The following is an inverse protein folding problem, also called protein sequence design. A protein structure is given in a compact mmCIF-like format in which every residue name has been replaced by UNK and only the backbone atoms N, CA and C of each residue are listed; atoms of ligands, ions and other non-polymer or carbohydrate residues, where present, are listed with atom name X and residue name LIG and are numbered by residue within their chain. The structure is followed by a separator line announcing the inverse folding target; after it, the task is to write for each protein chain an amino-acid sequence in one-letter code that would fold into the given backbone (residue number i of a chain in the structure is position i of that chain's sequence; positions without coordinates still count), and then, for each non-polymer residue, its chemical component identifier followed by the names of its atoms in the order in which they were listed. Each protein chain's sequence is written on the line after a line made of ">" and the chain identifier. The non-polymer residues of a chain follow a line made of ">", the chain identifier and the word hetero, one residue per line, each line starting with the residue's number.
data_IF_796921806566
#
_entry.id   IF_796921806566
#
_cell.length_a   1.000
_cell.length_b   1.000
_cell.length_c   1.000
_cell.angle_alpha   90.00
_cell.angle_beta   90.00
_cell.angle_gamma   90.00
#
_symmetry.space_group_name_H-M   'P 1'
#
loop_
_entity.id
_entity.type
_entity.pdbx_description
1 polymer ?
#
# COMPACT_ATOMS: atom_id res chain seq x y z
N UNK A 1 14.38 1.17 -3.60
CA UNK A 1 14.12 0.45 -2.66
C UNK A 1 12.66 -0.56 -2.29
N UNK A 2 13.23 -1.42 -1.80
CA UNK A 2 11.38 -2.08 -1.83
C UNK A 2 11.43 -2.10 -0.09
N UNK A 3 10.01 -1.76 0.26
CA UNK A 3 9.51 -1.66 1.78
C UNK A 3 8.17 -2.57 1.22
N UNK A 4 8.40 -3.87 2.07
CA UNK A 4 7.49 -5.36 2.60
C UNK A 4 7.16 -4.89 3.85
N UNK A 5 5.33 -5.39 4.21
CA UNK A 5 4.70 -5.09 5.25
C UNK A 5 3.84 -5.54 5.77
N UNK A 6 3.30 -5.92 6.48
CA UNK A 6 2.04 -6.59 7.00
C UNK A 6 1.06 -5.59 7.31
N UNK A 7 -0.27 -5.69 7.18
CA UNK A 7 -1.07 -4.78 7.78
C UNK A 7 -1.29 -4.73 9.05
N UNK A 8 -0.96 -5.81 9.80
CA UNK A 8 -0.94 -6.19 11.23
C UNK A 8 0.56 -6.26 11.65
N UNK A 9 1.69 -5.56 11.38
CA UNK A 9 2.81 -5.48 11.88
C UNK A 9 2.55 -4.49 12.66
N UNK A 10 2.55 -4.70 14.52
CA UNK A 10 2.31 -3.85 14.87
C UNK A 10 3.64 -3.34 15.49
N UNK A 11 5.04 -3.66 15.56
CA UNK A 11 6.00 -3.50 15.42
C UNK A 11 7.02 -2.47 14.20
N UNK A 12 6.16 -2.37 13.53
CA UNK A 12 6.44 -1.57 12.25
C UNK A 12 4.94 -1.39 11.12
N UNK A 13 4.30 -0.29 11.52
CA UNK A 13 3.07 -0.20 11.35
C UNK A 13 2.94 0.28 9.89
N UNK A 14 1.92 -0.03 9.18
CA UNK A 14 1.70 0.85 8.04
C UNK A 14 2.13 2.10 7.83
N UNK A 15 1.64 2.77 8.87
CA UNK A 15 1.75 4.35 9.24
C UNK A 15 3.19 4.83 9.40
N UNK A 16 4.39 4.07 9.93
CA UNK A 16 5.25 4.07 10.00
C UNK A 16 6.21 4.23 9.19
N UNK A 17 5.63 3.18 7.86
CA UNK A 17 6.06 2.61 6.82
C UNK A 17 6.59 3.62 5.58
N UNK A 18 4.86 3.95 5.60
CA UNK A 18 4.69 5.17 4.89
C UNK A 18 5.33 6.33 5.01
N UNK A 19 5.25 7.07 6.26
CA UNK A 19 6.17 8.33 6.44
C UNK A 19 7.90 7.88 6.43
N UNK A 20 8.01 6.90 6.54
CA UNK A 20 9.54 6.54 6.20
C UNK A 20 9.94 6.52 4.65
N UNK A 21 9.14 5.86 4.08
CA UNK A 21 9.11 6.17 2.42
C UNK A 21 8.72 7.38 2.09
N UNK A 22 8.27 7.98 2.78
CA UNK A 22 8.27 8.92 1.94
C UNK A 22 9.28 10.15 2.45
N UNK A 23 9.79 9.65 3.21
CA UNK A 23 11.71 10.57 3.54
C UNK A 23 12.66 10.11 2.53
N UNK A 24 12.51 8.82 1.58
CA UNK A 24 13.59 8.12 1.44
C UNK A 24 13.19 8.68 -0.30
N UNK A 25 14.31 9.31 -1.04
CA UNK A 25 14.53 9.71 -2.07
C UNK A 25 14.48 8.44 -3.21
N UNK A 26 14.33 8.65 -4.40
CA UNK A 26 14.62 7.37 -5.35
C UNK A 26 13.41 6.22 -5.86
N UNK A 27 13.76 6.17 -6.48
CA UNK A 27 12.46 4.47 -6.79
C UNK A 27 12.32 3.72 -5.70
N UNK A 28 10.72 3.54 -5.76
CA UNK A 28 10.52 2.62 -4.71
C UNK A 28 9.57 1.60 -4.98
N UNK A 29 9.92 0.28 -4.05
CA UNK A 29 8.43 -0.54 -4.73
C UNK A 29 8.30 -0.76 -3.63
N UNK A 30 6.27 -0.96 -3.26
CA UNK A 30 5.86 -1.76 -2.15
C UNK A 30 5.67 -2.96 -2.01
N UNK A 31 5.64 -3.85 -0.71
CA UNK A 31 4.75 -5.15 -1.06
C UNK A 31 3.90 -5.43 0.27
N UNK A 32 2.66 -4.42 0.30
CA UNK A 32 2.03 -5.13 1.41
C UNK A 32 1.09 -6.17 1.78
N UNK A 33 0.92 -6.64 2.54
CA UNK A 33 0.13 -8.07 2.09
C UNK A 33 -0.98 -7.38 4.02
N UNK A 34 -2.01 -8.18 3.67
CA UNK A 34 -2.62 -8.23 4.34
C UNK A 34 -3.02 -8.77 5.36
N UNK A 35 -3.50 -9.12 6.61
CA UNK A 35 -3.55 -9.87 7.30
C UNK A 35 -2.18 -10.38 8.08
N UNK A 36 -0.68 -9.60 7.32
CA UNK A 36 0.31 -10.30 8.05
C UNK A 36 1.03 -9.68 9.20
N UNK A 37 1.56 -10.56 10.05
CA UNK A 37 2.01 -10.11 11.29
C UNK A 37 3.60 -9.86 11.08
N UNK A 38 4.02 -9.47 12.17
CA UNK A 38 5.47 -9.07 12.41
C UNK A 38 6.47 -10.93 12.41
N UNK A 39 6.99 -11.04 11.84
CA UNK A 39 7.64 -12.41 12.13
C UNK A 39 8.96 -12.59 11.18
N UNK A 40 9.99 -12.72 12.33
CA UNK A 40 11.40 -13.45 11.46
C UNK A 40 11.41 -14.15 10.17
N UNK A 41 10.93 -15.40 10.31
CA UNK A 41 10.78 -16.47 9.50
C UNK A 41 10.09 -16.04 7.96
N UNK A 42 9.24 -15.46 7.89
CA UNK A 42 8.14 -15.16 6.82
C UNK A 42 8.63 -13.67 6.22
N UNK A 43 8.94 -12.34 7.32
CA UNK A 43 9.62 -11.68 6.68
C UNK A 43 11.15 -11.64 5.82
N UNK A 44 11.92 -12.49 5.98
CA UNK A 44 12.82 -12.73 5.64
C UNK A 44 13.13 -13.52 4.23
N UNK A 45 12.17 -14.52 3.89
CA UNK A 45 12.02 -15.55 2.79
C UNK A 45 10.94 -14.49 1.85
N UNK A 46 10.46 -13.77 1.88
CA UNK A 46 9.82 -13.21 0.96
C UNK A 46 10.31 -13.16 -0.73
N UNK A 47 9.39 -13.74 -1.96
CA UNK A 47 10.00 -14.21 -3.32
C UNK A 47 10.08 -12.50 -3.52
N UNK A 48 9.57 -11.25 -3.02
CA UNK A 48 9.82 -10.42 -3.90
C UNK A 48 10.88 -9.43 -3.55
N UNK A 49 11.55 -9.73 -2.54
CA UNK A 49 12.58 -9.37 -2.08
C UNK A 49 13.82 -9.99 -3.28
N UNK A 50 13.46 -11.45 -3.55
CA UNK A 50 14.51 -12.05 -4.48
C UNK A 50 14.41 -11.16 -5.48
N UNK A 51 13.18 -11.33 -6.19
CA UNK A 51 12.62 -10.54 -7.61
C UNK A 51 13.21 -8.94 -7.38
N UNK A 52 13.22 -8.02 -6.86
CA UNK A 52 13.94 -7.28 -6.39
C UNK A 52 15.73 -7.02 -6.69
N UNK A 53 15.88 -7.66 -6.17
CA UNK A 53 18.13 -8.31 -5.99
C UNK A 53 17.62 -8.79 -7.43
N UNK A 54 17.10 -9.40 -7.90
CA UNK A 54 17.12 -9.91 -9.21
C UNK A 54 17.31 -8.54 -10.88
N UNK A 55 16.00 -8.26 -9.89
CA UNK A 55 16.03 -6.81 -10.60
C UNK A 55 17.35 -5.77 -11.19
N UNK A 56 18.03 -5.20 -9.94
CA UNK A 56 18.77 -4.46 -9.26
C UNK A 56 20.32 -4.86 -10.24
N UNK A 57 20.33 -6.45 -10.22
CA UNK A 57 21.42 -7.36 -10.82
C UNK A 57 21.51 -6.74 -12.35
N UNK A 58 20.45 -7.56 -13.19
CA UNK A 58 19.78 -7.42 -14.47
C UNK A 58 19.52 -6.57 -15.44
N UNK A 59 18.93 -5.43 -14.41
CA UNK A 59 18.16 -4.21 -14.92
C UNK A 59 17.00 -4.84 -15.60
N UNK A 60 16.07 -5.47 -15.23
CA UNK A 60 15.08 -5.95 -15.36
C UNK A 60 13.99 -5.36 -15.14
N UNK A 61 12.65 -5.16 -15.60
CA UNK A 61 12.00 -4.00 -14.68
C UNK A 61 11.02 -4.88 -13.88
N UNK A 62 10.66 -4.36 -12.77
CA UNK A 62 9.88 -5.30 -11.76
C UNK A 62 8.37 -4.87 -12.22
N UNK A 63 7.35 -5.48 -12.35
CA UNK A 63 5.88 -5.59 -12.33
C UNK A 63 5.40 -3.94 -11.64
N UNK A 64 5.42 -3.17 -12.39
CA UNK A 64 4.42 -1.82 -11.02
C UNK A 64 3.01 -1.02 -11.30
N UNK A 65 2.30 -1.26 -10.14
CA UNK A 65 1.45 -0.79 -9.71
C UNK A 65 1.26 1.09 -9.18
N UNK A 66 0.41 1.55 -9.22
CA UNK A 66 0.26 3.17 -9.14
C UNK A 66 -0.95 3.15 -8.43
N UNK A 67 -1.49 4.36 -7.74
CA UNK A 67 -2.71 4.19 -7.68
C UNK A 67 -2.95 5.98 -8.19
N UNK A 68 -3.86 6.59 -8.84
CA UNK A 68 -4.40 7.88 -9.26
C UNK A 68 -5.56 8.56 -8.24
N UNK A 69 -5.84 9.25 -7.66
CA UNK A 69 -6.85 9.65 -7.63
C UNK A 69 -7.70 10.53 -7.89
N UNK A 70 -8.67 10.78 -8.33
CA UNK A 70 -9.48 11.93 -9.20
C UNK A 70 -11.04 12.12 -7.73
N UNK A 71 -10.48 13.46 -7.18
CA UNK A 71 -11.88 13.91 -5.94
C UNK A 71 -12.09 13.05 -4.91
N UNK A 72 -12.75 12.11 -5.19
CA UNK A 72 -13.89 11.17 -4.06
C UNK A 72 -13.46 10.13 -5.00
N UNK A 73 -12.74 9.29 -5.86
CA UNK A 73 -12.53 7.68 -6.37
C UNK A 73 -10.84 7.72 -6.77
N UNK A 74 -10.57 6.58 -6.73
CA UNK A 74 -9.22 5.86 -6.67
C UNK A 74 -9.15 5.14 -7.88
N UNK A 75 -8.42 4.75 -8.86
CA UNK A 75 -8.05 3.55 -9.35
C UNK A 75 -6.65 3.57 -9.24
N UNK A 76 -6.54 1.97 -9.97
CA UNK A 76 -5.05 1.56 -10.11
C UNK A 76 -4.75 1.53 -12.09
N UNK A 77 -3.34 2.31 -12.08
CA UNK A 77 -2.62 2.02 -13.22
C UNK A 77 -1.78 1.00 -12.64
N UNK A 78 -2.02 -0.75 -13.66
CA UNK A 78 -1.34 -1.04 -13.42
C UNK A 78 -0.39 -2.09 -14.36
N UNK A 79 0.71 -2.78 -14.30
CA UNK A 79 0.86 -3.14 -15.41
C UNK A 79 0.61 -4.65 -15.63
N UNK A 80 0.81 -4.50 -16.77
CA UNK A 80 -0.53 -6.33 -17.59
C UNK A 80 0.35 -7.40 -16.74
N UNK A 81 1.41 -7.72 -16.04
CA UNK A 81 2.30 -9.00 -16.05
C UNK A 81 1.06 -9.05 -14.49
N UNK A 82 0.04 -8.31 -13.82
CA UNK A 82 -0.51 -8.66 -12.85
C UNK A 82 -1.90 -9.63 -13.19
N UNK A 83 -2.15 -10.79 -12.97
CA UNK A 83 -3.24 -11.75 -12.75
C UNK A 83 -3.94 -11.32 -12.19
N UNK A 84 -4.21 -10.73 -11.32
CA UNK A 84 -5.04 -10.21 -10.25
C UNK A 84 -5.02 -8.98 -9.82
N UNK A 85 -6.22 -7.78 -9.25
CA UNK A 85 -5.85 -6.03 -8.77
C UNK A 85 -6.81 -6.84 -7.04
N UNK A 86 -6.76 -6.23 -6.40
CA UNK A 86 -7.15 -5.86 -5.19
C UNK A 86 -7.36 -4.13 -4.63
N UNK A 87 -8.13 -3.65 -3.95
CA UNK A 87 -8.20 -2.65 -3.41
C UNK A 87 -8.27 -2.63 -2.04
N UNK A 88 -7.42 -2.33 -1.35
CA UNK A 88 -7.35 -2.86 -0.06
C UNK A 88 -7.65 -1.48 1.22
N UNK A 89 -8.40 -1.69 1.81
CA UNK A 89 -8.77 -0.15 2.54
C UNK A 89 -8.95 -0.18 4.18
N UNK A 90 -9.15 0.95 4.72
CA UNK A 90 -9.52 0.50 6.01
C UNK A 90 -10.72 1.90 6.56
N UNK A 91 -11.16 1.82 7.12
CA UNK A 91 -12.16 3.34 8.03
C UNK A 91 -11.42 3.83 8.92
N UNK A 92 -10.72 3.39 9.69
CA UNK A 92 -10.32 3.38 11.02
C UNK A 92 -8.71 4.48 10.25
N UNK A 93 -8.66 5.36 11.35
CA UNK A 93 -7.60 6.56 11.20
C UNK A 93 -6.11 5.42 11.42
N UNK A 94 -5.02 5.41 10.84
CA UNK A 94 -4.12 4.68 10.37
C UNK A 94 -2.64 5.74 11.08
N UNK A 95 -3.23 7.11 11.56
CA UNK A 95 -2.30 7.82 12.36
C UNK A 95 -2.46 7.77 13.85
N UNK A 96 -3.32 7.43 14.02
CA UNK A 96 -4.06 7.20 15.72
C UNK A 96 -3.67 5.69 15.98
N UNK A 97 -3.96 4.47 15.08
CA UNK A 97 -4.50 3.66 15.84
C UNK A 97 -3.27 2.23 15.04
N UNK A 98 -2.57 2.09 16.25
CA UNK A 98 -1.31 1.16 15.31
C UNK A 98 -1.68 -0.45 14.38
N UNK A 99 -2.56 -1.27 14.93
CA UNK A 99 -3.22 -1.66 14.02
C UNK A 99 -4.57 -1.64 13.65
N UNK A 100 -4.91 -1.64 12.21
CA UNK A 100 -6.75 -1.19 11.75
C UNK A 100 -7.23 -1.88 11.23
N UNK A 101 -8.39 -2.50 11.26
CA UNK A 101 -9.18 -3.81 10.77
C UNK A 101 -8.85 -3.07 8.91
N UNK A 102 -8.22 -4.01 7.99
CA UNK A 102 -8.43 -4.09 6.63
C UNK A 102 -9.41 -4.54 6.01
N UNK A 103 -10.21 -4.10 5.03
CA UNK A 103 -10.85 -4.50 3.60
C UNK A 103 -10.21 -4.83 2.89
N UNK A 104 -10.28 -6.25 1.82
CA UNK A 104 -10.24 -6.05 0.99
C UNK A 104 -11.29 -6.04 -0.19
N UNK A 105 -11.44 -6.13 -1.59
CA UNK A 105 -12.10 -5.67 -2.49
C UNK A 105 -11.01 -6.04 -3.81
N UNK A 106 -12.03 -6.86 -4.49
CA UNK A 106 -11.34 -7.35 -6.30
C UNK A 106 -11.69 -6.01 -6.49
N UNK A 107 -10.74 -5.74 -7.43
CA UNK A 107 -10.61 -4.63 -8.21
C UNK A 107 -10.17 -4.72 -10.16
N UNK A 108 -10.13 -3.44 -10.45
CA UNK A 108 -9.40 -3.86 -12.11
C UNK A 108 -8.73 -2.49 -12.25
N UNK A 109 -8.04 -2.45 -13.17
CA UNK A 109 -7.30 -1.57 -13.87
C UNK A 109 -7.95 0.06 -14.81
N UNK A 110 -7.58 0.36 -14.44
CA UNK A 110 -8.27 1.64 -14.78
C UNK A 110 -9.93 2.11 -14.36
N UNK A 111 -10.63 1.06 -13.58
CA UNK A 111 -11.77 0.97 -12.72
C UNK A 111 -11.75 1.39 -11.74
N UNK A 112 -12.81 2.61 -11.85
CA UNK A 112 -12.88 3.73 -10.06
C UNK A 112 -13.18 2.91 -9.40
N UNK A 113 -12.96 3.00 -8.04
CA UNK A 113 -13.42 3.03 -6.43
C UNK A 113 -13.66 3.90 -5.87
N UNK A 114 -14.77 3.86 -5.29
CA UNK A 114 -15.02 5.06 -4.10
C UNK A 114 -14.45 4.86 -2.96
N UNK A 115 -13.54 6.30 -2.35
CA UNK A 115 -13.03 6.52 -1.41
C UNK A 115 -14.43 7.46 -0.17
N UNK A 116 -15.83 6.94 -0.04
CA UNK A 116 -16.49 7.19 0.64
C UNK A 116 -16.29 6.45 1.71
N UNK A 117 -16.01 7.25 3.21
CA UNK A 117 -16.09 6.16 4.61
C UNK A 117 -14.77 6.08 4.28
N UNK A 118 -13.53 6.11 3.54
CA UNK A 118 -12.74 5.75 3.79
C UNK A 118 -11.50 6.48 4.03
N UNK A 119 -10.64 5.92 5.29
CA UNK A 119 -9.63 6.64 5.91
C UNK A 119 -8.03 6.73 5.14
N UNK A 120 -8.00 5.48 4.65
CA UNK A 120 -6.78 4.83 4.47
C UNK A 120 -6.60 3.91 3.29
N UNK A 121 -6.13 3.42 1.77
CA UNK A 121 -5.97 3.21 0.82
C UNK A 121 -4.66 2.79 0.04
N UNK A 122 -4.99 1.71 -0.32
CA UNK A 122 -3.67 1.07 -1.41
C UNK A 122 -4.55 -0.02 -2.40
N UNK A 123 -3.43 -0.18 -3.54
CA UNK A 123 -3.61 -1.15 -4.16
C UNK A 123 -2.81 -2.43 -4.26
N UNK A 124 -3.30 -3.37 -4.27
CA UNK A 124 -2.47 -4.53 -4.79
C UNK A 124 -2.30 -5.16 -5.91
N UNK A 125 -1.72 -6.00 -6.35
CA UNK A 125 -1.60 -6.95 -7.47
C UNK A 125 -0.92 -8.43 -7.07
N UNK A 126 -1.17 -8.80 -7.65
CA UNK A 126 -0.59 -10.76 -7.83
C UNK A 126 -0.43 -11.04 -9.23
N UNK A 127 1.30 -11.29 -9.69
CA UNK A 127 1.82 -12.20 -10.44
C UNK A 127 1.17 -13.59 -11.11
N UNK A 128 1.35 -14.00 -11.94
CA UNK A 128 0.79 -14.88 -12.36
C UNK A 128 1.95 -16.13 -11.31
N UNK A 129 2.95 -15.28 -11.08
CA UNK A 129 4.40 -16.67 -10.79
C UNK A 129 3.94 -16.44 -8.81
N UNK A 130 2.76 -15.38 -8.36
CA UNK A 130 2.59 -15.18 -7.04
C UNK A 130 3.15 -14.19 -6.38
N UNK A 131 3.83 -13.70 -7.23
CA UNK A 131 4.77 -12.28 -6.48
C UNK A 131 3.81 -11.17 -6.14
N UNK A 132 3.81 -10.31 -5.37
CA UNK A 132 2.66 -9.20 -4.33
C UNK A 132 3.22 -7.91 -4.21
N UNK A 133 3.09 -7.30 -5.44
CA UNK A 133 3.85 -5.84 -5.32
C UNK A 133 2.28 -4.78 -5.11
N UNK A 134 2.78 -3.50 -4.71
CA UNK A 134 1.16 -2.78 -3.90
C UNK A 134 1.62 -1.08 -4.09
N UNK A 135 0.74 -0.77 -4.55
CA UNK A 135 0.89 0.92 -3.88
C UNK A 135 1.57 1.20 -2.88
N UNK A 136 2.49 2.24 -2.23
CA UNK A 136 2.36 2.96 -1.02
C UNK A 136 0.78 3.26 -0.36
N UNK A 137 1.02 3.57 0.92
CA UNK A 137 -0.76 3.13 1.66
C UNK A 137 -0.66 4.94 1.58
N UNK A 138 -1.77 5.44 0.87
CA UNK A 138 -2.65 6.70 0.76
C UNK A 138 -3.57 7.42 1.93
N UNK A 139 -3.42 8.08 2.38
CA UNK A 139 -4.62 8.63 3.49
C UNK A 139 -5.70 9.46 2.83
N UNK A 140 -7.39 9.38 2.87
CA UNK A 140 -8.11 10.07 2.63
C UNK A 140 -8.17 11.56 3.47
N UNK A 141 -8.17 12.67 3.29
CA UNK A 141 -8.09 13.80 3.90
C UNK A 141 -9.87 13.84 4.28
N UNK A 142 -9.81 13.16 5.21
CA UNK A 142 -10.95 13.21 6.23
C UNK A 142 -11.23 14.68 6.95
N UNK A 143 -12.17 14.94 6.11
CA UNK A 143 -13.54 16.55 6.53
C UNK A 143 -13.44 16.43 7.74
N UNK A 144 -12.68 16.83 9.20
CA UNK A 144 -12.82 17.24 10.40
C UNK A 144 -11.39 17.45 10.61
N UNK A 145 -10.17 18.50 10.33
CA UNK A 145 -9.82 18.90 11.50
C UNK A 145 -10.33 20.55 11.11
N UNK A 146 -11.64 20.87 11.70
CA UNK A 146 -12.28 22.43 12.04
C UNK A 146 -11.50 22.63 13.12
N UNK A 147 -10.18 23.80 12.73
CA UNK A 147 -9.58 24.59 13.58
C UNK A 147 -10.69 25.54 13.96
N UNK A 148 -10.88 24.55 15.66
CA UNK A 148 -11.19 25.86 16.23
C UNK A 148 -10.56 27.17 16.43
N UNK A 149 -9.97 28.18 15.89
CA UNK A 149 -9.33 28.60 16.27
C UNK A 149 -10.33 30.06 17.25
N UNK A 150 -10.00 29.66 18.30
CA UNK A 150 -10.43 30.27 19.42
C UNK A 150 -9.44 31.58 19.83
N UNK A 151 -9.84 32.74 19.19
CA UNK A 151 -8.95 33.79 19.44
C UNK A 151 -9.80 34.26 20.50
N UNK A 152 -9.00 34.58 21.31
CA UNK A 152 -8.89 35.30 23.01
C UNK A 152 -7.88 35.67 23.66
#
# INVERSE_FOLDING_TARGET
>A
MLFSAGTDDGAFTVNNRRRTAAKIPGRKAFSYRLNFQHGHAVGWSQPESAAFFRSVQTGQKMPSIAAVQRGAYAFAEADPAFASLSFVFTREDIRKKDICMWEEHSAAAGKSVSLAGISAYFFTGKTSEGLVFSTDVFCTETASDGENGNGG
#
